data_IF_840269480391
#
_entry.id   IF_840269480391
#
_cell.length_a   1.000
_cell.length_b   1.000
_cell.length_c   1.000
_cell.angle_alpha   90.00
_cell.angle_beta   90.00
_cell.angle_gamma   90.00
#
_symmetry.space_group_name_H-M   'P 1'
#
loop_
_entity.id
_entity.type
_entity.pdbx_description
1 polymer ?
#
# COMPACT_ATOMS: atom_id res chain seq x y z
N UNK A 1 12.00 21.89 12.08
CA UNK A 1 12.02 21.16 10.80
C UNK A 1 10.92 19.84 11.16
N UNK A 2 9.96 19.31 11.69
CA UNK A 2 9.16 18.72 11.73
C UNK A 2 8.61 17.79 10.60
N UNK A 3 8.54 18.29 8.99
CA UNK A 3 7.70 17.77 8.04
C UNK A 3 8.35 16.61 7.09
N UNK A 4 9.64 16.74 7.31
CA UNK A 4 10.63 15.71 6.54
C UNK A 4 10.51 14.33 6.68
N UNK A 5 10.41 13.85 8.25
CA UNK A 5 10.37 12.36 8.22
C UNK A 5 8.94 11.59 7.69
N UNK A 6 8.09 11.91 8.01
CA UNK A 6 6.85 11.64 7.56
C UNK A 6 6.33 11.20 6.15
N UNK A 7 6.87 12.46 5.60
CA UNK A 7 6.45 12.11 3.85
C UNK A 7 7.36 11.09 3.25
N UNK A 8 8.60 11.53 3.90
CA UNK A 8 9.17 10.21 3.92
C UNK A 8 9.13 8.71 3.84
N UNK A 9 8.07 8.83 4.74
CA UNK A 9 7.54 7.08 5.30
C UNK A 9 7.00 6.81 4.63
N UNK A 10 5.51 7.92 4.16
CA UNK A 10 4.71 7.63 3.14
C UNK A 10 4.89 7.49 1.52
N UNK A 11 5.82 8.24 0.98
CA UNK A 11 7.00 7.87 -0.16
C UNK A 11 7.00 6.52 -0.06
N UNK A 12 8.17 6.10 1.09
CA UNK A 12 9.19 4.71 0.98
C UNK A 12 7.59 3.64 1.02
N UNK A 13 6.33 3.61 1.47
CA UNK A 13 5.75 2.69 1.77
C UNK A 13 4.77 2.89 0.07
N UNK A 14 4.54 4.16 -0.19
CA UNK A 14 3.93 3.70 -1.62
C UNK A 14 4.72 3.42 -2.56
N UNK A 15 6.34 3.60 -2.21
CA UNK A 15 7.09 3.13 -3.52
C UNK A 15 7.47 1.27 -3.06
N UNK A 16 6.95 1.02 -1.61
CA UNK A 16 7.19 -0.53 -1.83
C UNK A 16 6.05 -1.33 -2.70
N UNK A 17 4.97 -0.33 -1.75
CA UNK A 17 3.63 -0.99 -2.60
C UNK A 17 3.75 -1.35 -4.17
N UNK A 18 3.91 -0.14 -4.48
CA UNK A 18 3.75 -0.17 -5.87
C UNK A 18 4.74 -0.76 -6.83
N UNK A 19 6.42 -1.03 -6.34
CA UNK A 19 7.23 -2.11 -6.34
C UNK A 19 6.47 -3.09 -6.53
N UNK A 20 6.16 -3.70 -5.74
CA UNK A 20 5.42 -5.41 -4.94
C UNK A 20 4.47 -5.47 -6.39
N UNK A 21 3.96 -4.44 -6.68
CA UNK A 21 2.46 -4.81 -7.41
C UNK A 21 2.82 -4.98 -9.16
N UNK A 22 4.40 -4.04 -9.42
CA UNK A 22 4.50 -3.85 -10.44
C UNK A 22 5.30 -5.31 -11.16
N UNK A 23 6.10 -5.86 -9.85
CA UNK A 23 6.82 -7.00 -9.62
C UNK A 23 5.66 -8.57 -9.79
N UNK A 24 4.30 -8.29 -9.03
CA UNK A 24 3.38 -8.94 -9.26
C UNK A 24 2.73 -9.50 -10.08
N UNK A 25 2.42 -8.00 -11.00
CA UNK A 25 1.51 -8.21 -12.64
C UNK A 25 2.49 -8.64 -13.23
N UNK A 26 3.45 -8.34 -13.30
CA UNK A 26 4.58 -8.68 -14.39
C UNK A 26 4.89 -10.25 -14.38
N UNK A 27 5.40 -10.91 -13.06
CA UNK A 27 4.96 -11.95 -12.45
C UNK A 27 3.62 -13.22 -13.73
N UNK A 28 2.54 -12.40 -13.09
CA UNK A 28 1.19 -12.68 -13.83
C UNK A 28 1.12 -12.48 -15.07
N UNK A 29 1.43 -12.01 -15.99
CA UNK A 29 1.89 -11.71 -17.12
C UNK A 29 2.53 -12.72 -18.18
N UNK A 30 4.17 -13.20 -17.42
CA UNK A 30 4.85 -13.53 -18.09
C UNK A 30 4.35 -15.15 -18.07
N UNK A 31 3.79 -15.12 -16.76
CA UNK A 31 2.50 -16.40 -16.78
C UNK A 31 1.28 -16.97 -17.61
N UNK A 32 1.17 -16.24 -18.48
CA UNK A 32 -0.28 -16.12 -19.40
C UNK A 32 -1.23 -15.73 -18.79
N UNK A 33 -1.69 -15.17 -17.37
CA UNK A 33 -3.02 -15.23 -16.87
C UNK A 33 -3.31 -13.36 -16.71
N UNK A 34 -2.63 -12.54 -17.79
CA UNK A 34 -3.05 -11.16 -18.30
C UNK A 34 -4.12 -10.82 -19.51
N UNK A 35 -5.04 -10.78 -19.36
CA UNK A 35 -6.03 -10.45 -19.98
C UNK A 35 -6.24 -9.33 -20.95
N UNK A 36 -5.61 -9.57 -22.40
CA UNK A 36 -5.48 -7.80 -22.94
C UNK A 36 -6.77 -7.48 -23.29
N UNK A 37 -7.69 -7.57 -23.31
CA UNK A 37 -8.83 -6.78 -23.68
C UNK A 37 -9.30 -6.17 -22.34
N UNK A 38 -8.96 -6.95 -20.88
CA UNK A 38 -9.25 -6.11 -19.75
C UNK A 38 -7.96 -5.54 -19.58
N UNK A 39 -6.78 -5.56 -20.25
CA UNK A 39 -5.55 -4.85 -19.67
C UNK A 39 -5.99 -3.52 -20.67
N UNK A 40 -6.22 -3.38 -21.84
CA UNK A 40 -6.49 -2.79 -22.74
C UNK A 40 -7.62 -1.41 -22.05
N UNK A 41 -8.61 -1.87 -21.33
CA UNK A 41 -9.56 -0.92 -20.94
C UNK A 41 -8.59 -0.22 -19.79
N UNK A 42 -7.50 -0.89 -18.85
CA UNK A 42 -6.73 -0.25 -18.29
C UNK A 42 -5.61 0.77 -18.50
N UNK A 43 -5.32 0.42 -19.70
CA UNK A 43 -4.30 1.73 -20.85
C UNK A 43 -5.21 2.48 -20.96
N UNK A 44 -6.70 2.54 -21.77
CA UNK A 44 -7.52 3.56 -22.49
C UNK A 44 -8.06 4.50 -21.45
N UNK A 45 -8.20 4.49 -20.08
CA UNK A 45 -8.73 5.14 -19.02
C UNK A 45 -7.78 5.77 -18.51
N UNK A 46 -6.55 5.25 -18.37
CA UNK A 46 -4.77 5.85 -18.13
C UNK A 46 -5.06 7.00 -19.46
N UNK A 47 -4.82 6.27 -20.31
CA UNK A 47 -4.62 7.67 -21.38
C UNK A 47 -5.72 8.89 -21.48
N UNK A 48 -6.75 8.29 -21.36
CA UNK A 48 -8.08 9.48 -21.36
C UNK A 48 -7.75 10.30 -20.36
N UNK A 49 -7.27 10.24 -18.67
CA UNK A 49 -6.51 11.21 -17.71
C UNK A 49 -5.50 11.95 -18.39
N UNK A 50 -5.20 11.57 -19.41
CA UNK A 50 -3.75 12.85 -19.93
C UNK A 50 -2.61 11.82 -19.39
N UNK A 51 -2.81 11.11 -19.18
CA UNK A 51 -1.18 10.74 -18.12
C UNK A 51 -0.51 10.44 -19.32
N UNK A 52 1.00 10.45 -18.77
CA UNK A 52 1.93 9.47 -19.49
C UNK A 52 2.11 7.98 -19.44
N UNK A 53 2.55 7.74 -20.71
CA UNK A 53 3.05 6.54 -20.67
C UNK A 53 3.83 5.57 -19.30
N UNK A 54 4.08 4.60 -19.36
CA UNK A 54 4.07 3.74 -17.94
C UNK A 54 5.15 3.11 -18.69
N UNK A 55 6.68 2.82 -17.83
CA UNK A 55 7.59 1.73 -18.03
C UNK A 55 7.09 0.27 -17.28
N UNK A 56 6.75 -0.45 -18.10
CA UNK A 56 6.19 -1.99 -17.51
C UNK A 56 4.99 -1.61 -17.44
N UNK A 57 4.55 -2.27 -15.81
CA UNK A 57 2.86 -2.07 -14.94
C UNK A 57 3.00 -0.71 -14.38
N UNK A 58 4.09 -0.22 -14.23
CA UNK A 58 4.39 0.69 -13.03
C UNK A 58 3.05 2.09 -13.02
N UNK A 59 2.09 1.85 -13.26
CA UNK A 59 1.15 2.99 -12.75
C UNK A 59 1.16 3.52 -11.44
N UNK A 60 0.00 4.25 -11.16
CA UNK A 60 -0.05 4.82 -9.56
C UNK A 60 -0.60 3.39 -8.87
N UNK A 61 -0.19 3.91 -7.75
CA UNK A 61 -1.15 2.47 -6.40
C UNK A 61 -2.35 1.76 -6.82
N UNK A 62 -3.15 2.66 -6.91
CA UNK A 62 -4.73 3.09 -7.48
C UNK A 62 -5.06 1.94 -8.47
N UNK A 63 -4.46 2.87 -9.59
CA UNK A 63 -4.46 2.06 -10.95
C UNK A 63 -4.08 0.48 -10.89
N UNK A 64 -2.69 -0.17 -10.38
CA UNK A 64 -2.19 -0.54 -10.35
C UNK A 64 -3.07 -2.16 -9.49
N UNK A 65 -3.93 -1.77 -8.54
CA UNK A 65 -5.03 -2.62 -8.03
C UNK A 65 -6.05 -2.35 -8.41
N UNK A 66 -6.53 -2.06 -8.98
CA UNK A 66 -7.84 -1.88 -10.14
C UNK A 66 -7.41 -2.98 -11.59
N UNK A 67 -5.96 -2.75 -11.53
CA UNK A 67 -5.83 -3.73 -12.72
C UNK A 67 -5.69 -5.53 -12.04
N UNK A 68 -5.34 -4.98 -11.05
CA UNK A 68 -5.00 -6.63 -10.21
C UNK A 68 -6.51 -6.68 -9.91
N UNK A 69 -7.55 -6.12 -9.78
CA UNK A 69 -8.62 -6.77 -9.28
C UNK A 69 -9.91 -6.71 -10.08
N UNK A 70 -9.23 -6.46 -11.40
CA UNK A 70 -10.24 -6.77 -13.10
C UNK A 70 -9.52 -8.13 -13.62
N UNK A 71 -8.32 -8.30 -13.05
CA UNK A 71 -8.09 -10.09 -13.38
C UNK A 71 -8.43 -10.77 -12.14
N UNK A 72 -9.20 -10.45 -10.90
CA UNK A 72 -8.90 -11.25 -9.56
C UNK A 72 -9.55 -12.79 -10.49
N UNK A 73 -10.02 -13.28 -11.20
CA UNK A 73 -9.94 -14.44 -11.27
C UNK A 73 -9.78 -15.13 -12.65
N UNK A 74 -8.59 -14.22 -13.10
CA UNK A 74 -7.26 -14.99 -13.50
C UNK A 74 -6.12 -15.06 -12.96
N UNK A 75 -5.90 -14.24 -12.46
CA UNK A 75 -4.52 -13.85 -11.42
C UNK A 75 -4.12 -14.92 -10.38
N UNK A 76 -2.83 -15.80 -9.77
CA UNK A 76 -2.97 -15.87 -8.98
C UNK A 76 -2.68 -15.51 -7.97
N UNK A 77 -3.14 -15.50 -6.67
CA UNK A 77 -2.91 -15.32 -5.33
C UNK A 77 -2.47 -16.67 -4.35
N UNK A 78 -2.30 -15.32 -2.99
CA UNK A 78 -1.14 -16.57 -2.59
C UNK A 78 -1.64 -16.07 -0.71
N UNK A 79 -1.25 -17.05 0.36
CA UNK A 79 -1.41 -16.94 1.55
C UNK A 79 -2.80 -17.66 2.12
N UNK A 80 -3.55 -17.70 2.72
CA UNK A 80 -4.19 -18.25 3.73
C UNK A 80 -5.99 -17.97 3.39
N UNK A 81 -5.43 -16.84 3.00
CA UNK A 81 -6.90 -16.08 2.26
C UNK A 81 -7.13 -15.84 0.72
N UNK A 82 -6.12 -16.57 0.08
CA UNK A 82 -5.89 -17.19 -1.25
C UNK A 82 -7.49 -17.42 -2.11
N UNK A 83 -7.88 -18.64 -1.39
CA UNK A 83 -9.11 -19.71 -1.35
C UNK A 83 -10.51 -18.91 -1.19
N UNK A 84 -10.41 -17.72 -0.83
CA UNK A 84 -11.69 -17.02 -0.40
C UNK A 84 -12.13 -15.69 -1.22
N UNK A 85 -12.84 -15.43 -2.18
CA UNK A 85 -12.64 -14.75 -3.16
C UNK A 85 -13.18 -13.25 -2.60
N UNK A 86 -14.25 -13.81 -1.85
CA UNK A 86 -14.89 -12.45 -1.00
C UNK A 86 -13.77 -11.66 -0.13
N UNK A 87 -12.61 -12.14 0.86
CA UNK A 87 -10.78 -12.03 1.13
C UNK A 87 -10.29 -11.37 0.40
N UNK A 88 -10.51 -11.65 -1.13
CA UNK A 88 -9.15 -11.18 -1.57
C UNK A 88 -9.45 -9.50 -2.10
N UNK A 89 -11.06 -9.72 -2.74
CA UNK A 89 -11.70 -8.42 -3.00
C UNK A 89 -11.85 -7.76 -1.65
N UNK A 90 -12.09 -8.01 -0.40
CA UNK A 90 -11.99 -6.92 0.71
C UNK A 90 -10.57 -6.60 1.28
N UNK A 91 -9.30 -7.62 0.64
CA UNK A 91 -8.02 -7.17 0.70
C UNK A 91 -7.71 -5.87 -0.81
N UNK A 92 -8.51 -5.87 -1.62
CA UNK A 92 -7.71 -5.32 -2.60
C UNK A 92 -8.98 -4.10 -2.87
N UNK A 93 -10.04 -3.71 -1.98
CA UNK A 93 -10.60 -2.48 -1.94
C UNK A 93 -10.23 -2.21 -0.39
N UNK A 94 -10.15 -2.80 0.51
CA UNK A 94 -9.22 -1.85 1.77
C UNK A 94 -7.54 -1.24 1.18
N UNK A 95 -7.73 -1.58 0.31
CA UNK A 95 -5.82 -1.17 -0.31
C UNK A 95 -6.13 -0.21 -1.35
N UNK A 96 -7.45 0.06 -1.91
CA UNK A 96 -7.79 1.05 -3.23
C UNK A 96 -8.20 2.25 -2.79
N UNK A 97 -9.28 2.11 -0.89
CA UNK A 97 -9.34 3.33 -0.07
C UNK A 97 -7.91 3.79 0.10
N UNK A 98 -6.82 2.48 1.53
CA UNK A 98 -5.43 3.37 1.65
C UNK A 98 -4.66 4.00 0.19
N UNK A 99 -4.63 3.75 -0.81
CA UNK A 99 -4.14 4.51 -2.02
C UNK A 99 -4.86 6.21 -2.51
N UNK A 100 -5.63 5.82 -2.35
CA UNK A 100 -6.43 6.97 -2.37
C UNK A 100 -6.01 7.97 -0.66
N UNK A 101 -5.99 7.40 -0.07
CA UNK A 101 -5.46 8.52 1.47
C UNK A 101 -3.80 8.88 1.05
N UNK A 102 -2.95 7.83 0.47
CA UNK A 102 -2.07 7.62 0.14
C UNK A 102 -1.86 8.92 -0.39
N UNK A 103 -2.13 9.30 -1.61
CA UNK A 103 -2.11 10.33 -2.34
C UNK A 103 -2.69 11.62 -2.14
N UNK A 104 -3.40 11.72 -1.19
CA UNK A 104 -3.51 13.25 0.22
C UNK A 104 -2.30 13.02 1.05
N UNK A 105 -1.20 13.62 0.54
CA UNK A 105 -0.31 14.09 1.59
C UNK A 105 -0.42 14.80 2.95
N UNK A 106 -1.80 14.65 3.24
CA UNK A 106 -2.24 15.11 5.02
C UNK A 106 -1.13 15.58 6.19
N UNK A 107 -0.63 15.86 6.44
CA UNK A 107 0.44 15.64 7.44
C UNK A 107 -0.27 15.26 9.21
N UNK A 108 -0.95 14.39 8.90
CA UNK A 108 -1.56 13.84 10.76
C UNK A 108 -0.59 12.91 11.06
N UNK A 109 -0.09 13.07 12.98
CA UNK A 109 0.01 12.71 13.82
C UNK A 109 0.06 11.17 13.81
N UNK A 110 0.95 10.53 13.92
CA UNK A 110 0.98 8.61 13.98
C UNK A 110 -0.32 8.57 14.58
N UNK A 111 -1.67 7.91 14.16
CA UNK A 111 -2.91 8.03 14.23
C UNK A 111 -3.04 6.18 14.20
N UNK A 112 -4.34 6.06 14.47
CA UNK A 112 -5.27 4.52 14.25
C UNK A 112 -5.49 4.48 12.51
N UNK A 113 -4.95 5.32 11.84
CA UNK A 113 -5.16 5.40 10.30
C UNK A 113 -3.93 4.58 9.53
N UNK A 114 -2.90 5.50 9.99
CA UNK A 114 -1.31 5.14 9.56
C UNK A 114 -1.01 3.54 10.35
N UNK A 115 -1.63 2.86 11.23
CA UNK A 115 -1.24 1.74 11.73
C UNK A 115 -2.32 0.75 11.13
N UNK A 116 -3.49 1.03 10.60
CA UNK A 116 -4.34 0.49 10.31
C UNK A 116 -3.78 -0.20 8.33
N UNK A 117 -3.43 1.12 7.55
CA UNK A 117 -2.92 1.01 6.49
C UNK A 117 -1.46 0.33 6.42
N UNK A 118 -0.98 0.06 7.69
CA UNK A 118 0.08 -0.55 7.61
C UNK A 118 -0.43 -1.97 7.64
N UNK A 119 -1.23 -2.82 8.42
CA UNK A 119 -1.60 -3.88 8.39
C UNK A 119 -2.36 -4.33 7.19
N UNK A 120 -3.16 -3.18 6.57
CA UNK A 120 -3.44 -3.73 5.63
C UNK A 120 -2.23 -4.00 3.64
N UNK A 121 -1.67 -3.29 4.12
CA UNK A 121 -0.05 -3.44 3.09
C UNK A 121 0.35 -4.86 3.31
N UNK A 122 0.50 -5.00 4.65
CA UNK A 122 0.92 -6.63 4.89
C UNK A 122 0.11 -7.49 4.26
N UNK A 123 -1.46 -7.20 4.51
CA UNK A 123 -2.47 -8.25 3.94
C UNK A 123 -2.14 -8.28 2.90
N UNK A 124 -1.92 -7.26 1.80
CA UNK A 124 -1.42 -7.07 0.36
C UNK A 124 -0.17 -8.11 0.13
N UNK A 125 0.64 -7.62 1.05
CA UNK A 125 2.06 -8.50 0.36
C UNK A 125 2.13 -9.83 0.43
N UNK A 126 1.21 -10.39 1.52
CA UNK A 126 0.99 -12.07 1.48
C UNK A 126 0.01 -12.23 0.53
N UNK A 127 -0.63 -11.87 0.30
CA UNK A 127 -1.50 -11.97 -1.01
C UNK A 127 -1.25 -12.42 -2.11
N UNK A 128 -0.32 -10.94 -2.48
CA UNK A 128 0.43 -11.47 -3.75
C UNK A 128 1.41 -11.98 -3.40
N UNK A 129 2.17 -12.82 -2.01
CA UNK A 129 2.90 -13.79 -2.56
C UNK A 129 4.38 -13.48 -2.84
N UNK A 130 4.62 -11.87 -1.58
CA UNK A 130 5.65 -10.71 -2.26
C UNK A 130 6.81 -11.33 -1.62
N UNK A 131 7.89 -11.06 -2.10
CA UNK A 131 9.18 -11.70 -1.76
C UNK A 131 9.94 -10.86 -0.62
N UNK A 132 10.17 -12.07 0.51
CA UNK A 132 10.43 -12.23 1.79
C UNK A 132 11.40 -10.69 2.15
N UNK A 133 12.70 -9.59 1.03
CA UNK A 133 12.81 -8.73 1.44
C UNK A 133 12.01 -7.88 1.40
N UNK A 134 11.06 -7.62 0.44
CA UNK A 134 9.60 -6.83 0.71
C UNK A 134 9.14 -6.91 2.15
N UNK A 135 8.88 -7.76 2.54
CA UNK A 135 7.93 -8.20 4.10
C UNK A 135 9.34 -7.53 4.87
N UNK A 136 10.81 -7.78 4.66
CA UNK A 136 11.47 -6.74 5.74
C UNK A 136 11.93 -5.67 5.95
N UNK A 137 11.69 -5.28 4.19
CA UNK A 137 11.00 -3.67 4.08
C UNK A 137 10.06 -2.71 4.46
N UNK A 138 8.60 -4.02 4.64
CA UNK A 138 7.32 -3.30 5.12
C UNK A 138 7.75 -3.47 7.11
N UNK A 139 8.58 -4.32 7.55
CA UNK A 139 9.03 -4.41 9.04
C UNK A 139 9.33 -3.34 9.21
N UNK A 140 10.77 -2.84 8.51
CA UNK A 140 11.41 -1.60 9.00
C UNK A 140 10.37 -0.28 8.87
N UNK A 141 9.31 -0.13 8.18
CA UNK A 141 8.32 0.75 8.28
C UNK A 141 7.56 0.82 9.02
N UNK A 142 6.88 0.21 9.31
CA UNK A 142 6.03 -0.46 10.83
C UNK A 142 7.43 -0.02 12.39
N UNK A 143 8.04 -0.76 11.95
CA UNK A 143 9.64 0.00 13.52
C UNK A 143 9.55 0.97 13.60
N UNK A 144 9.76 1.94 12.60
CA UNK A 144 10.10 3.17 12.36
C UNK A 144 8.56 3.61 13.46
N UNK A 145 7.70 3.40 12.26
CA UNK A 145 6.13 4.05 13.06
C UNK A 145 6.07 3.66 14.39
N UNK A 146 6.75 2.83 14.99
CA UNK A 146 6.35 2.45 16.37
C UNK A 146 7.26 3.04 17.10
N UNK A 147 8.71 3.37 16.94
CA UNK A 147 9.51 4.32 17.37
C UNK A 147 9.05 5.98 17.42
N UNK A 148 8.41 6.25 16.23
CA UNK A 148 7.74 7.47 16.92
C UNK A 148 6.70 7.27 17.51
N UNK A 149 5.40 6.57 17.64
CA UNK A 149 4.59 6.48 18.78
C UNK A 149 4.76 6.46 20.11
N UNK A 150 6.08 5.98 20.06
CA UNK A 150 6.14 5.82 21.35
C UNK A 150 7.25 7.11 22.01
N UNK A 151 8.04 7.87 21.09
CA UNK A 151 8.42 8.75 21.24
C UNK A 151 7.36 10.07 21.69
N UNK A 152 5.91 10.38 20.69
CA UNK A 152 4.84 11.07 21.22
C UNK A 152 4.20 10.55 22.38
N UNK A 153 3.76 9.39 22.80
CA UNK A 153 3.06 9.39 23.89
C UNK A 153 3.92 9.69 25.34
N UNK A 154 5.59 9.47 25.26
CA UNK A 154 6.20 9.53 26.22
C UNK A 154 6.26 11.85 26.68
N UNK A 155 6.52 12.45 25.14
CA UNK A 155 6.09 13.83 25.13
C UNK A 155 4.45 14.18 25.63
N UNK A 156 3.80 13.02 25.67
CA UNK A 156 2.45 13.83 26.21
C UNK A 156 2.24 13.91 27.12
N UNK A 157 2.94 12.18 28.23
CA UNK A 157 2.47 12.13 29.19
C UNK A 157 3.58 13.09 30.00
N UNK A 158 4.67 13.10 29.87
CA UNK A 158 5.78 14.38 30.34
C UNK A 158 5.03 16.03 30.20
N UNK A 159 4.04 16.21 29.92
CA UNK A 159 2.81 17.51 29.73
C UNK A 159 2.19 17.03 30.28
N UNK A 160 1.20 15.78 30.21
CA UNK A 160 0.35 16.08 31.25
C UNK A 160 1.03 15.88 33.25
N UNK A 161 2.09 15.40 33.43
CA UNK A 161 2.80 15.60 34.53
C UNK A 161 2.87 16.97 34.80
N UNK A 162 3.37 17.40 34.32
CA UNK A 162 3.76 18.60 34.37
C UNK A 162 2.65 20.07 34.24
N UNK A 163 1.64 19.81 33.86
CA UNK A 163 0.16 20.32 34.06
C UNK A 163 -0.59 19.80 35.10
N UNK A 164 -0.51 19.46 36.08
CA UNK A 164 -1.03 19.19 37.60
C UNK A 164 -0.99 20.45 38.19
N UNK A 165 -1.76 21.16 38.81
CA UNK A 165 -1.64 22.35 39.61
C UNK A 165 -1.25 21.51 41.01
N UNK A 166 -0.67 21.97 42.15
CA UNK A 166 -0.37 21.78 43.25
C UNK A 166 -1.32 21.86 44.21
#
# INVERSE_FOLDING_TARGET
MKSSRRSLLYCELEFLLTSALDCYINNQFNAGRLDADKYKKVVDAWHQKGRPKVVGFRYDLETQLDLVFLHMQDFRFYGDRASVPAAISGILEAMRVNARALRVRTFCQPDSVMAKQLLDSQSLLNLLGSAEQRQIQLAEVVQFFKIVLEREHKLQRTEEVRGLPR
#
